data_IF_686485978198
#
_entry.id   IF_686485978198
#
_cell.length_a   1.000
_cell.length_b   1.000
_cell.length_c   1.000
_cell.angle_alpha   90.00
_cell.angle_beta   90.00
_cell.angle_gamma   90.00
#
_symmetry.space_group_name_H-M   'P 1'
#
loop_
_entity.id
_entity.type
_entity.pdbx_description
1 polymer ?
#
# COMPACT_ATOMS: atom_id res chain seq x y z
N UNK A 1 18.81 -38.78 -3.59
CA UNK A 1 17.47 -38.51 -4.34
C UNK A 1 17.56 -36.62 -4.03
N UNK A 2 17.57 -35.97 -5.48
CA UNK A 2 17.74 -34.96 -5.39
C UNK A 2 16.25 -33.82 -4.57
N UNK A 3 15.96 -33.27 -3.66
CA UNK A 3 15.01 -32.95 -3.37
C UNK A 3 14.90 -31.46 -3.72
N UNK A 4 14.09 -31.27 -4.99
CA UNK A 4 14.45 -29.99 -5.83
C UNK A 4 13.00 -29.38 -4.96
N UNK A 5 13.02 -28.43 -4.01
CA UNK A 5 11.98 -27.69 -3.78
C UNK A 5 12.10 -26.54 -5.20
N UNK A 6 10.95 -26.52 -6.04
CA UNK A 6 10.26 -25.93 -6.76
C UNK A 6 9.88 -24.62 -5.94
N UNK A 7 10.88 -23.68 -5.41
CA UNK A 7 10.39 -22.41 -4.96
C UNK A 7 9.64 -21.71 -6.18
N UNK A 8 8.13 -21.71 -6.48
CA UNK A 8 7.88 -20.68 -7.33
C UNK A 8 8.27 -19.31 -7.00
N UNK A 9 8.96 -19.05 -8.28
CA UNK A 9 9.68 -17.65 -8.18
C UNK A 9 8.33 -16.71 -8.05
N UNK A 10 8.21 -16.03 -7.37
CA UNK A 10 6.81 -15.05 -6.70
C UNK A 10 6.97 -14.10 -7.88
N UNK A 11 5.69 -13.71 -7.78
CA UNK A 11 5.48 -12.55 -8.70
C UNK A 11 6.11 -11.29 -8.47
N UNK A 12 7.30 -10.38 -9.22
CA UNK A 12 8.22 -9.62 -9.30
C UNK A 12 7.17 -8.38 -9.45
N UNK A 13 6.07 -8.75 -10.07
CA UNK A 13 4.83 -7.67 -10.62
C UNK A 13 3.56 -8.10 -10.38
N UNK A 14 2.64 -7.56 -10.32
CA UNK A 14 1.22 -7.71 -9.88
C UNK A 14 1.05 -6.40 -10.72
N UNK A 15 -0.71 -6.75 -11.11
CA UNK A 15 -1.33 -5.60 -12.15
C UNK A 15 -2.52 -5.72 -10.77
N UNK A 16 -3.37 -4.64 -11.02
CA UNK A 16 -4.88 -4.63 -10.14
C UNK A 16 -5.73 -3.46 -11.27
N UNK A 17 -6.74 -3.81 -11.23
CA UNK A 17 -7.71 -2.62 -11.96
C UNK A 17 -9.01 -2.37 -10.87
N UNK A 18 -9.01 -0.86 -10.95
CA UNK A 18 -9.82 -0.60 -9.93
C UNK A 18 -10.37 0.81 -10.33
N UNK A 19 -11.85 1.00 -10.24
CA UNK A 19 -12.53 2.20 -10.62
C UNK A 19 -11.72 2.68 -12.29
N UNK A 20 -11.56 1.78 -13.25
CA UNK A 20 -11.14 2.47 -14.65
C UNK A 20 -9.95 3.08 -14.52
N UNK A 21 -8.61 2.50 -13.33
CA UNK A 21 -7.50 2.86 -13.54
C UNK A 21 -6.79 1.12 -13.41
N UNK A 22 -5.58 1.44 -14.00
CA UNK A 22 -4.21 0.39 -13.97
C UNK A 22 -3.60 0.22 -13.47
N UNK A 23 -3.18 -0.34 -12.12
CA UNK A 23 -1.52 -0.01 -11.54
C UNK A 23 -1.11 -1.17 -11.80
N UNK A 24 0.27 -1.16 -12.87
CA UNK A 24 1.04 -1.71 -12.59
C UNK A 24 2.32 -1.40 -11.32
N UNK A 25 2.45 -2.66 -10.57
CA UNK A 25 3.43 -2.50 -9.27
C UNK A 25 4.76 -3.30 -9.33
N UNK A 26 5.86 -3.34 -9.38
CA UNK A 26 6.80 -4.13 -9.71
C UNK A 26 8.22 -3.48 -8.42
N UNK A 27 8.89 -5.22 -8.13
CA UNK A 27 10.01 -4.99 -7.14
C UNK A 27 10.92 -5.48 -8.21
N UNK A 28 12.06 -4.34 -8.02
CA UNK A 28 13.07 -3.90 -8.42
C UNK A 28 13.62 -4.38 -7.51
N UNK A 29 14.46 -5.86 -7.36
CA UNK A 29 15.50 -6.21 -6.34
C UNK A 29 17.09 -6.18 -7.03
N UNK A 30 17.13 -5.36 -7.92
CA UNK A 30 18.52 -4.48 -8.19
C UNK A 30 18.39 -3.08 -8.81
N UNK A 31 18.23 -2.22 -8.14
CA UNK A 31 18.06 -0.86 -8.43
C UNK A 31 19.48 -0.07 -8.01
N UNK A 32 19.72 0.77 -8.93
CA UNK A 32 20.94 1.78 -8.43
C UNK A 32 21.07 2.13 -6.88
N UNK A 33 20.01 2.26 -5.66
CA UNK A 33 19.92 2.19 -4.98
C UNK A 33 19.16 1.52 -3.48
N UNK A 34 19.42 0.09 -4.19
CA UNK A 34 19.38 -1.23 -3.01
C UNK A 34 17.45 -1.52 -3.85
N UNK A 35 16.99 -2.33 -3.02
CA UNK A 35 15.87 -2.59 -3.31
C UNK A 35 14.73 -1.45 -3.88
N UNK A 36 14.13 -1.29 -4.64
CA UNK A 36 12.67 -0.72 -5.04
C UNK A 36 11.48 -1.25 -5.67
N UNK A 37 10.24 -0.23 -5.93
CA UNK A 37 9.54 -0.76 -6.08
C UNK A 37 8.79 0.60 -6.93
N UNK A 38 8.29 0.24 -8.32
CA UNK A 38 7.95 1.04 -9.28
C UNK A 38 5.74 0.64 -9.20
N UNK A 39 5.44 2.17 -8.63
CA UNK A 39 4.01 1.70 -8.95
C UNK A 39 3.76 3.07 -10.34
N UNK A 40 2.92 2.28 -11.30
CA UNK A 40 2.38 2.73 -12.19
C UNK A 40 0.85 2.93 -12.29
N UNK A 41 0.21 4.05 -11.99
CA UNK A 41 -0.88 3.92 -12.58
C UNK A 41 -1.16 4.49 -13.95
N UNK A 42 -1.66 3.66 -14.74
CA UNK A 42 -2.44 4.30 -15.69
C UNK A 42 -3.90 4.59 -15.91
N UNK A 43 -4.06 5.32 -16.16
CA UNK A 43 -5.64 6.75 -16.12
C UNK A 43 -6.43 6.87 -17.25
N UNK A 44 -7.73 7.93 -17.85
CA UNK A 44 -7.68 8.29 -18.70
C UNK A 44 -6.93 9.73 -18.57
N UNK A 45 -6.23 10.31 -17.44
CA UNK A 45 -5.52 11.30 -17.36
C UNK A 45 -4.31 11.60 -17.49
N UNK A 46 -3.66 10.65 -18.07
CA UNK A 46 -2.40 9.97 -18.15
C UNK A 46 -1.64 8.82 -17.57
N UNK A 47 -0.13 9.02 -17.59
CA UNK A 47 0.71 7.75 -16.91
C UNK A 47 1.15 8.41 -15.88
N UNK A 48 1.04 7.83 -14.51
CA UNK A 48 1.79 8.45 -13.11
C UNK A 48 2.87 7.21 -12.78
N UNK A 49 3.89 7.78 -12.58
CA UNK A 49 4.65 6.24 -11.93
C UNK A 49 5.59 7.12 -10.53
N UNK A 50 5.60 5.83 -9.87
CA UNK A 50 6.08 6.16 -8.04
C UNK A 50 6.83 5.42 -8.15
N UNK A 51 7.93 5.67 -7.50
CA UNK A 51 9.78 5.09 -7.34
C UNK A 51 10.04 5.46 -6.18
N UNK A 52 9.37 3.89 -4.97
CA UNK A 52 10.10 3.90 -3.56
C UNK A 52 10.91 2.85 -3.27
N UNK A 53 11.87 3.42 -2.14
CA UNK A 53 12.34 1.79 -1.31
C UNK A 53 11.66 0.47 -1.32
N UNK A 54 12.19 -0.66 -1.35
CA UNK A 54 11.04 -1.53 -0.34
C UNK A 54 10.42 -1.18 0.29
N UNK A 55 10.94 -0.96 1.34
CA UNK A 55 10.21 -0.58 2.93
C UNK A 55 9.55 0.91 3.09
N UNK A 56 9.71 1.84 1.90
CA UNK A 56 8.30 2.52 1.48
C UNK A 56 7.05 1.63 0.85
N UNK A 57 7.66 0.40 -0.16
CA UNK A 57 6.40 -0.34 -0.87
C UNK A 57 5.45 -1.25 0.66
N UNK A 58 6.70 -1.72 1.41
CA UNK A 58 5.87 -2.14 2.53
C UNK A 58 4.84 -1.36 3.21
N UNK A 59 5.18 -0.05 4.03
CA UNK A 59 4.46 1.05 4.05
C UNK A 59 3.46 1.29 3.49
N UNK A 60 3.76 1.18 2.56
CA UNK A 60 2.23 1.69 1.22
C UNK A 60 1.14 0.28 1.09
N UNK A 61 1.68 -0.62 1.08
CA UNK A 61 1.08 -1.77 1.35
C UNK A 61 0.18 -1.85 2.53
N UNK A 62 0.82 -1.78 3.93
CA UNK A 62 0.55 -1.97 4.94
C UNK A 62 -0.60 -0.70 5.11
N UNK A 63 -0.10 0.55 4.93
CA UNK A 63 -1.29 2.07 4.90
C UNK A 63 -2.22 1.63 4.38
N UNK A 64 -2.72 1.19 2.92
CA UNK A 64 -3.59 0.40 1.96
C UNK A 64 -4.53 -0.06 2.98
N UNK A 65 -3.85 -1.60 3.15
CA UNK A 65 -4.77 -2.68 4.12
C UNK A 65 -5.59 -1.51 5.19
N UNK A 66 -4.67 -0.82 6.13
CA UNK A 66 -5.00 -0.08 7.09
C UNK A 66 -6.25 0.38 6.99
N UNK A 67 -6.43 1.72 6.00
CA UNK A 67 -7.23 2.09 5.34
C UNK A 67 -8.55 1.79 4.92
N UNK A 68 -8.22 0.48 4.29
CA UNK A 68 -9.92 -0.26 4.07
C UNK A 68 -10.35 -0.70 4.99
N UNK A 69 -9.64 -0.95 6.44
CA UNK A 69 -9.99 -1.62 6.97
C UNK A 69 -11.10 -0.22 8.01
N UNK A 70 -11.08 0.76 7.75
CA UNK A 70 -12.21 1.93 8.38
C UNK A 70 -11.33 2.48 9.72
N UNK A 71 -10.17 2.36 10.21
CA UNK A 71 -9.23 2.59 10.81
C UNK A 71 -8.92 3.84 10.69
N UNK A 72 -9.02 4.52 8.93
CA UNK A 72 -8.52 6.04 8.64
C UNK A 72 -10.12 6.42 8.68
N UNK A 73 -9.60 8.21 9.06
CA UNK A 73 -10.47 9.34 8.51
C UNK A 73 -10.32 10.04 7.33
N UNK A 74 -11.57 10.08 6.77
CA UNK A 74 -11.17 11.48 5.72
C UNK A 74 -10.34 12.77 6.21
N UNK A 75 -9.70 13.30 5.38
CA UNK A 75 -9.02 13.77 5.43
C UNK A 75 -7.36 13.89 6.53
N UNK A 76 -7.21 12.31 6.71
CA UNK A 76 -6.22 12.00 7.18
C UNK A 76 -4.73 12.12 6.40
N UNK A 77 -3.44 12.56 7.17
CA UNK A 77 -2.34 13.12 6.46
C UNK A 77 -1.42 12.31 6.90
N UNK A 78 -0.60 11.46 6.08
CA UNK A 78 0.32 10.18 6.11
C UNK A 78 1.83 11.37 5.25
N UNK A 79 2.58 10.82 5.82
CA UNK A 79 4.60 11.54 5.66
C UNK A 79 5.20 9.96 5.58
N UNK A 80 5.95 10.07 4.32
CA UNK A 80 7.13 9.22 4.52
C UNK A 80 8.46 10.12 3.92
N UNK A 81 9.63 10.05 4.64
CA UNK A 81 10.61 10.48 3.63
C UNK A 81 11.46 9.24 3.17
N UNK A 82 11.57 9.40 1.60
CA UNK A 82 12.65 8.27 0.87
C UNK A 82 13.96 8.90 0.86
N UNK A 83 14.61 7.90 0.36
CA UNK A 83 15.68 8.97 -0.41
C UNK A 83 16.00 9.01 -1.44
N UNK A 84 15.19 9.76 -2.28
CA UNK A 84 14.61 10.12 -3.63
C UNK A 84 13.67 10.64 -3.71
N UNK A 85 13.63 11.68 -2.20
CA UNK A 85 12.13 12.15 -2.01
C UNK A 85 11.23 12.14 -0.74
N UNK A 86 9.91 12.66 -0.99
CA UNK A 86 8.86 12.84 0.18
C UNK A 86 8.25 12.86 -0.24
N UNK A 87 7.53 11.63 0.36
CA UNK A 87 5.83 11.12 0.04
C UNK A 87 5.03 12.02 1.29
N UNK A 88 4.04 12.65 0.29
CA UNK A 88 2.73 13.20 1.30
C UNK A 88 1.53 12.58 1.04
N UNK A 89 0.67 11.68 1.61
CA UNK A 89 -0.81 10.51 1.57
C UNK A 89 -2.19 11.78 1.80
N UNK A 90 -3.02 12.13 1.48
CA UNK A 90 -3.92 12.15 2.07
C UNK A 90 -5.07 11.35 1.86
N UNK A 91 -6.00 11.10 2.42
CA UNK A 91 -7.34 10.69 2.49
C UNK A 91 -8.23 11.64 2.31
N UNK A 92 -8.75 11.84 0.53
CA UNK A 92 -9.81 12.56 0.20
C UNK A 92 -10.87 12.18 -0.32
N UNK A 93 -11.97 12.93 -0.63
CA UNK A 93 -13.43 12.80 -1.40
C UNK A 93 -13.47 13.43 -2.02
N UNK A 94 -14.26 13.13 -3.11
CA UNK A 94 -14.91 13.70 -4.45
C UNK A 94 -16.25 13.16 -5.09
N UNK A 95 -16.75 13.69 -5.50
CA UNK A 95 -18.08 13.19 -6.46
C UNK A 95 -18.27 11.63 -6.99
N UNK A 96 -16.70 11.19 -7.03
CA UNK A 96 -16.45 9.93 -7.83
C UNK A 96 -16.08 8.75 -6.69
N UNK A 97 -16.12 9.31 -5.28
CA UNK A 97 -15.75 8.67 -4.12
C UNK A 97 -14.34 9.01 -3.47
N UNK A 98 -14.29 8.10 -2.63
CA UNK A 98 -13.16 8.42 -1.46
C UNK A 98 -11.82 8.05 -2.63
N UNK A 99 -10.73 8.51 -2.07
CA UNK A 99 -9.45 8.00 -2.83
C UNK A 99 -8.33 8.63 -2.07
N UNK A 100 -7.14 7.78 -1.90
CA UNK A 100 -5.95 8.43 -1.24
C UNK A 100 -4.87 8.54 -2.21
N UNK A 101 -4.78 10.14 -2.13
CA UNK A 101 -3.33 11.31 -2.60
C UNK A 101 -2.71 10.70 -2.22
N UNK A 102 -1.51 11.10 -2.74
CA UNK A 102 0.08 10.46 -2.94
C UNK A 102 0.44 11.74 -3.51
N UNK A 103 0.53 13.00 -2.92
CA UNK A 103 2.22 13.74 -3.65
C UNK A 103 3.22 13.70 -3.28
N UNK A 104 4.25 13.44 -4.11
CA UNK A 104 5.75 12.73 -3.99
C UNK A 104 6.61 14.29 -4.49
N UNK A 105 6.98 13.93 -3.71
CA UNK A 105 8.18 14.95 -4.17
C UNK A 105 9.75 14.38 -4.40
N UNK A 106 9.96 14.36 -5.91
CA UNK A 106 11.21 13.90 -6.20
C UNK A 106 12.63 14.59 -6.41
N UNK A 107 13.39 14.43 -5.32
CA UNK A 107 14.22 14.93 -4.76
C UNK A 107 15.48 15.41 -6.18
N UNK A 108 15.90 14.58 -7.19
CA UNK A 108 16.55 14.47 -8.09
C UNK A 108 15.82 14.98 -9.08
N UNK A 109 14.51 15.03 -9.33
CA UNK A 109 14.13 15.91 -10.75
C UNK A 109 13.73 17.60 -10.47
N UNK A 110 13.55 17.73 -9.21
CA UNK A 110 13.10 18.63 -8.85
C UNK A 110 11.08 18.84 -8.94
N UNK A 111 10.53 17.85 -9.01
CA UNK A 111 9.24 17.65 -9.59
C UNK A 111 8.30 17.09 -8.67
N UNK A 112 7.25 17.90 -8.40
CA UNK A 112 5.59 17.19 -8.02
C UNK A 112 5.41 15.76 -8.60
N UNK A 113 4.88 14.90 -8.50
CA UNK A 113 4.17 13.83 -9.06
C UNK A 113 3.01 13.44 -8.64
N UNK A 114 2.05 13.56 -8.79
CA UNK A 114 0.72 12.53 -7.72
C UNK A 114 -0.20 11.30 -8.50
N UNK A 115 -0.21 10.51 -7.46
CA UNK A 115 -0.67 9.29 -7.66
C UNK A 115 -1.72 9.37 -6.91
N UNK A 116 -3.04 8.52 -7.35
CA UNK A 116 -4.23 8.33 -6.75
C UNK A 116 -4.67 7.04 -6.74
N UNK A 117 -4.82 6.54 -5.60
CA UNK A 117 -5.74 5.24 -5.53
C UNK A 117 -6.92 5.48 -4.74
N UNK A 118 -8.03 4.86 -5.85
CA UNK A 118 -9.33 4.77 -5.64
C UNK A 118 -9.42 4.02 -4.53
N UNK A 119 -10.65 4.28 -3.31
CA UNK A 119 -11.03 2.97 -2.16
C UNK A 119 -11.80 2.48 -2.95
N UNK A 120 -13.06 1.98 -4.33
CA UNK A 120 -13.46 1.15 -4.47
C UNK A 120 -14.58 1.33 -4.23
N UNK A 121 -15.79 0.40 -4.50
CA UNK A 121 -16.66 -0.06 -3.26
C UNK A 121 -16.03 -0.78 -2.12
N UNK A 122 -16.62 0.08 -0.84
CA UNK A 122 -16.58 -0.19 0.41
C UNK A 122 -15.14 -0.12 0.84
N UNK A 123 -13.75 0.39 0.12
CA UNK A 123 -12.51 0.09 0.47
C UNK A 123 -11.61 -0.98 -0.40
N UNK A 124 -12.54 -1.74 -1.19
CA UNK A 124 -11.79 -2.89 -1.96
C UNK A 124 -10.67 -2.50 -2.94
N UNK A 125 -10.54 -1.21 -3.54
CA UNK A 125 -9.67 -1.05 -4.05
C UNK A 125 -8.01 -1.27 -3.44
N UNK A 126 -8.26 -0.19 -2.26
CA UNK A 126 -7.12 -0.24 -1.51
C UNK A 126 -6.66 -1.66 -0.88
N UNK A 127 -7.58 -2.15 -0.52
CA UNK A 127 -7.63 -3.57 0.16
C UNK A 127 -6.59 -4.68 -1.10
N UNK A 128 -7.09 -4.34 -2.24
CA UNK A 128 -6.73 -5.20 -3.20
C UNK A 128 -5.22 -4.88 -3.34
N UNK A 129 -4.88 -3.20 -3.48
CA UNK A 129 -3.73 -3.00 -3.92
C UNK A 129 -2.59 -3.39 -2.81
N UNK A 130 -3.25 -2.91 -1.64
CA UNK A 130 -2.23 -2.86 -0.52
C UNK A 130 -1.90 -4.45 0.08
N UNK A 131 -2.37 -5.59 -0.34
CA UNK A 131 -2.37 -6.95 -0.14
C UNK A 131 -1.72 -7.26 -1.21
N UNK A 132 -1.61 -7.28 -2.57
CA UNK A 132 -1.08 -7.39 -3.62
C UNK A 132 0.71 -7.17 -3.60
N UNK A 133 1.01 -5.46 -2.85
CA UNK A 133 2.05 -5.30 -2.77
C UNK A 133 3.26 -6.09 -1.49
N UNK A 134 1.95 -6.01 -0.16
CA UNK A 134 2.56 -6.45 0.69
C UNK A 134 3.01 -8.37 0.59
N UNK A 135 2.21 -9.04 -0.24
CA UNK A 135 2.48 -10.38 -0.52
C UNK A 135 3.44 -10.56 -1.83
N UNK A 136 3.72 -9.54 -2.54
CA UNK A 136 5.10 -9.05 -3.41
C UNK A 136 6.35 -9.28 -2.26
N UNK A 137 6.24 -8.44 -2.03
CA UNK A 137 7.15 -8.14 -1.09
C UNK A 137 7.71 -8.70 0.49
N UNK A 138 6.68 -9.13 0.49
CA UNK A 138 7.09 -9.89 2.25
C UNK A 138 6.13 -11.43 1.93
N UNK A 139 6.48 -13.04 0.96
CA UNK A 139 6.29 -13.65 0.41
C UNK A 139 6.02 -14.87 1.77
N UNK A 140 6.76 -14.61 2.76
CA UNK A 140 7.07 -15.66 4.10
C UNK A 140 6.18 -15.76 4.66
N UNK A 141 5.31 -14.22 4.94
CA UNK A 141 4.91 -13.54 6.05
C UNK A 141 3.12 -13.85 5.79
N UNK A 142 2.85 -15.07 4.51
CA UNK A 142 1.56 -15.49 4.82
C UNK A 142 1.36 -16.80 5.37
N UNK A 143 2.23 -17.68 5.59
CA UNK A 143 2.62 -18.82 6.14
C UNK A 143 1.85 -18.65 7.68
N UNK A 144 2.73 -17.55 8.33
CA UNK A 144 2.52 -17.26 9.76
C UNK A 144 2.44 -16.23 10.54
N UNK A 145 1.48 -15.73 11.07
CA UNK A 145 1.32 -14.80 12.04
C UNK A 145 0.92 -13.30 11.80
N UNK A 146 0.32 -13.09 12.63
CA UNK A 146 -0.35 -11.34 13.19
C UNK A 146 1.10 -9.97 12.50
N UNK A 147 1.20 -9.18 11.93
CA UNK A 147 1.44 -7.72 11.77
C UNK A 147 1.46 -7.11 12.49
N UNK A 148 2.08 -6.53 13.37
CA UNK A 148 2.03 -5.21 14.21
C UNK A 148 3.23 -3.95 13.84
N UNK A 149 2.05 -2.96 13.07
CA UNK A 149 2.79 -1.87 12.61
C UNK A 149 3.95 -0.96 12.99
N UNK A 150 4.69 -0.71 13.31
CA UNK A 150 5.93 -0.52 13.69
C UNK A 150 6.33 1.47 13.34
N UNK A 151 4.90 2.34 13.61
CA UNK A 151 4.59 3.59 13.08
C UNK A 151 4.22 4.61 14.28
N UNK A 152 4.59 5.83 13.99
CA UNK A 152 4.08 7.01 14.94
C UNK A 152 3.04 7.78 14.13
N UNK A 153 2.02 8.17 14.57
CA UNK A 153 1.13 8.54 14.01
C UNK A 153 1.51 10.11 14.29
N UNK A 154 1.62 10.84 13.66
CA UNK A 154 1.44 12.80 13.74
C UNK A 154 -0.33 12.75 13.07
N UNK A 155 -0.64 12.44 14.31
CA UNK A 155 -2.14 13.08 14.27
C UNK A 155 -2.64 14.22 14.47
N UNK A 156 -2.77 15.68 13.28
CA UNK A 156 -3.23 16.41 13.64
C UNK A 156 -4.43 16.62 13.01
N UNK A 157 -5.16 16.46 14.06
CA UNK A 157 -7.05 16.36 14.15
C UNK A 157 -6.92 17.94 14.57
N UNK A 158 -7.37 18.50 14.03
CA UNK A 158 -8.31 19.72 14.26
C UNK A 158 -9.99 18.67 13.77
N UNK A 159 -9.82 18.59 15.30
CA UNK A 159 -11.66 18.68 15.67
C UNK A 159 -11.37 17.59 16.90
N UNK A 160 -11.85 18.42 17.98
CA UNK A 160 -12.37 17.40 19.40
C UNK A 160 -13.50 16.57 19.60
N UNK A 161 -13.18 15.79 19.57
CA UNK A 161 -14.41 14.61 19.94
C UNK A 161 -13.31 13.50 20.45
N UNK A 162 -13.83 12.89 21.98
CA UNK A 162 -13.40 12.20 23.13
C UNK A 162 -12.92 11.19 22.89
N UNK A 163 -11.73 10.64 21.87
CA UNK A 163 -11.92 8.78 22.09
C UNK A 163 -11.52 8.40 23.02
N UNK A 164 -12.44 7.89 24.20
CA UNK A 164 -11.77 6.61 25.12
C UNK A 164 -12.45 5.37 24.11
N UNK A 165 -11.36 4.45 24.49
CA UNK A 165 -11.48 2.83 24.33
C UNK A 165 -10.90 2.55 22.68
N UNK A 166 -9.28 2.75 22.95
CA UNK A 166 -8.28 2.17 22.21
C UNK A 166 -8.25 0.53 22.34
N UNK A 167 -9.37 -0.28 22.30
CA UNK A 167 -9.09 -1.77 22.10
C UNK A 167 -8.47 -1.93 21.55
N UNK A 168 -7.22 -3.11 21.87
CA UNK A 168 -6.52 -3.80 20.54
C UNK A 168 -7.37 -4.60 19.39
N UNK A 169 -7.49 -4.16 18.48
CA UNK A 169 -8.02 -5.21 17.53
C UNK A 169 -7.02 -6.22 17.16
N UNK A 170 -7.19 -7.31 17.70
CA UNK A 170 -6.68 -8.06 17.00
C UNK A 170 -7.07 -8.92 15.39
N UNK A 171 -6.23 -8.82 14.58
CA UNK A 171 -6.68 -9.68 13.24
C UNK A 171 -6.84 -10.75 13.12
N UNK A 172 -8.10 -12.02 13.26
CA UNK A 172 -8.09 -13.21 12.64
C UNK A 172 -8.25 -13.44 11.50
N UNK A 173 -7.32 -13.49 10.49
CA UNK A 173 -7.77 -13.85 9.37
C UNK A 173 -8.08 -15.35 9.02
N UNK A 174 -9.59 -15.68 8.73
CA UNK A 174 -9.95 -16.64 8.18
C UNK A 174 -9.30 -17.32 7.31
N UNK A 175 -8.12 -18.63 7.24
CA UNK A 175 -7.86 -19.28 5.82
C UNK A 175 -8.58 -20.52 6.10
N UNK A 176 -9.60 -20.85 5.35
CA UNK A 176 -10.51 -22.27 4.84
C UNK A 176 -8.95 -22.90 4.58
N UNK A 177 -9.26 -23.70 5.63
CA UNK A 177 -8.25 -25.13 5.05
C UNK A 177 -9.17 -25.81 4.17
N UNK A 178 -8.55 -26.28 3.41
CA UNK A 178 -9.40 -27.38 2.30
C UNK A 178 -8.64 -28.88 3.16
N UNK A 179 -9.81 -29.49 3.45
CA UNK A 179 -9.46 -30.80 4.12
C UNK A 179 -9.30 -31.70 2.67
N UNK A 180 -7.99 -31.99 2.35
CA UNK A 180 -7.87 -33.12 1.24
C UNK A 180 -8.23 -34.37 1.65
N UNK A 181 -8.92 -34.90 1.58
CA UNK A 181 -9.25 -36.33 1.27
C UNK A 181 -7.73 -37.05 0.92
#
# INVERSE_FOLDING_TARGET
>A
MVNTRVQAALPRRVLAHVEGKSFQIEWLKQAPRGEEVDVVERSKGGTFMLRISAEGGRWLGTLLCQISMGTTLLGSTFRREEPNGTITGTVEANGRGDFLRFVVFNRSEGKFRTICFPAGIKGQGWSLIGSQVRSMLDPKQMEEGEYQAPFSFLQTSHNNHKMKDLDRVTLRLWGKQQKRN
#
